data_IF_484654319954
#
_entry.id   IF_484654319954
#
_cell.length_a   1.000
_cell.length_b   1.000
_cell.length_c   1.000
_cell.angle_alpha   90.00
_cell.angle_beta   90.00
_cell.angle_gamma   90.00
#
_symmetry.space_group_name_H-M   'P 1'
#
loop_
_entity.id
_entity.type
_entity.pdbx_description
1 polymer ?
#
# COMPACT_ATOMS: atom_id res chain seq x y z
N UNK A 1 -18.53 22.65 9.29
CA UNK A 1 -17.72 22.65 7.43
C UNK A 1 -18.80 23.53 6.72
N UNK A 2 -20.18 23.48 6.35
CA UNK A 2 -20.86 24.23 5.54
C UNK A 2 -20.41 26.16 5.48
N UNK A 3 -20.29 26.26 6.63
CA UNK A 3 -19.89 27.85 6.44
C UNK A 3 -18.45 28.05 6.31
N UNK A 4 -17.72 27.09 6.24
CA UNK A 4 -15.84 27.58 6.14
C UNK A 4 -15.43 27.24 5.31
N UNK A 5 -15.80 26.13 4.46
CA UNK A 5 -15.37 25.25 3.10
C UNK A 5 -16.44 25.72 2.39
N UNK A 6 -15.53 26.01 1.12
CA UNK A 6 -16.08 26.36 -0.58
C UNK A 6 -16.43 25.28 -1.14
N UNK A 7 -17.50 24.32 -0.65
CA UNK A 7 -17.78 23.52 -1.17
C UNK A 7 -18.03 23.20 -3.26
N UNK A 8 -18.49 24.23 -3.39
CA UNK A 8 -18.86 23.83 -4.55
C UNK A 8 -17.48 23.83 -5.61
N UNK A 9 -16.62 25.09 -5.63
CA UNK A 9 -15.61 25.62 -5.77
C UNK A 9 -14.49 24.49 -5.66
N UNK A 10 -14.56 23.62 -4.83
CA UNK A 10 -13.28 22.64 -4.06
C UNK A 10 -13.74 21.15 -4.89
N UNK A 11 -15.27 21.21 -5.17
CA UNK A 11 -15.56 19.79 -5.52
C UNK A 11 -15.40 20.33 -7.08
N UNK A 12 -15.51 21.26 -8.36
CA UNK A 12 -15.29 21.96 -9.46
C UNK A 12 -13.49 21.89 -9.89
N UNK A 13 -13.02 21.88 -8.46
CA UNK A 13 -11.27 22.02 -8.96
C UNK A 13 -11.16 20.10 -9.10
N UNK A 14 -11.63 19.61 -8.24
CA UNK A 14 -10.91 17.76 -7.72
C UNK A 14 -11.80 17.02 -8.73
N UNK A 15 -13.06 17.47 -9.18
CA UNK A 15 -13.76 16.75 -10.15
C UNK A 15 -13.03 15.94 -11.50
N UNK A 16 -12.47 16.96 -12.07
CA UNK A 16 -11.22 16.43 -13.35
C UNK A 16 -10.33 15.29 -12.98
N UNK A 17 -10.23 15.52 -11.69
CA UNK A 17 -8.67 14.41 -11.45
C UNK A 17 -9.21 13.33 -10.82
N UNK A 18 -10.79 12.99 -9.99
CA UNK A 18 -11.24 12.37 -9.63
C UNK A 18 -11.81 11.16 -10.19
N UNK A 19 -11.30 9.89 -9.26
CA UNK A 19 -11.58 8.60 -9.89
C UNK A 19 -12.59 8.32 -10.68
N UNK A 20 -12.84 8.34 -12.28
CA UNK A 20 -14.31 7.46 -13.10
C UNK A 20 -14.38 6.22 -12.59
N UNK A 21 -15.50 5.57 -12.86
CA UNK A 21 -15.74 4.62 -12.83
C UNK A 21 -15.30 3.42 -13.87
N UNK A 22 -14.93 2.45 -13.47
CA UNK A 22 -14.55 1.80 -14.30
C UNK A 22 -14.27 0.18 -13.76
N UNK A 23 -13.27 -1.15 -14.42
CA UNK A 23 -13.15 -2.47 -13.57
C UNK A 23 -12.96 -2.51 -12.39
N UNK A 24 -13.77 -2.07 -11.49
CA UNK A 24 -13.57 -2.70 -9.51
C UNK A 24 -14.82 -1.89 -8.88
N UNK A 25 -14.48 -1.47 -7.71
CA UNK A 25 -15.07 -0.84 -6.94
C UNK A 25 -15.70 0.55 -7.41
N UNK A 26 -16.71 0.91 -7.20
CA UNK A 26 -17.11 2.32 -7.66
C UNK A 26 -16.57 3.37 -6.77
N UNK A 27 -16.35 4.50 -7.38
CA UNK A 27 -15.51 5.24 -6.58
C UNK A 27 -16.87 5.87 -5.54
N UNK A 28 -16.26 6.78 -4.59
CA UNK A 28 -17.63 7.43 -3.82
C UNK A 28 -17.55 8.46 -3.56
N UNK A 29 -18.55 9.58 -3.90
CA UNK A 29 -18.70 10.63 -4.81
C UNK A 29 -18.03 11.58 -4.02
N UNK A 30 -17.30 12.45 -4.96
CA UNK A 30 -16.34 13.74 -4.35
C UNK A 30 -16.30 14.33 -3.30
N UNK A 31 -17.39 14.32 -2.49
CA UNK A 31 -17.72 15.79 -2.20
C UNK A 31 -17.94 14.98 -0.85
N UNK A 32 -18.44 13.45 -0.63
CA UNK A 32 -18.46 12.62 0.36
C UNK A 32 -17.07 12.12 0.81
N UNK A 33 -16.23 12.09 -0.13
CA UNK A 33 -14.34 11.62 0.08
C UNK A 33 -13.53 12.94 0.56
N UNK A 34 -14.47 14.10 -0.01
CA UNK A 34 -13.40 15.40 0.70
C UNK A 34 -13.84 15.08 1.73
N UNK A 35 -15.36 15.49 2.27
CA UNK A 35 -16.12 15.61 3.48
C UNK A 35 -15.00 14.77 4.67
N UNK A 36 -15.25 13.39 4.22
CA UNK A 36 -14.22 12.41 5.02
C UNK A 36 -12.49 12.70 5.36
N UNK A 37 -12.43 12.96 4.34
CA UNK A 37 -10.76 13.89 4.52
C UNK A 37 -10.59 14.88 5.64
N UNK A 38 -11.04 15.91 5.02
CA UNK A 38 -11.40 16.62 6.07
C UNK A 38 -11.51 16.70 7.08
N UNK A 39 -12.44 15.66 7.68
CA UNK A 39 -12.29 15.37 9.00
C UNK A 39 -11.14 14.39 9.66
N UNK A 40 -10.85 13.41 9.01
CA UNK A 40 -9.42 12.90 9.12
C UNK A 40 -8.40 13.50 9.38
N UNK A 41 -8.13 15.05 8.47
CA UNK A 41 -6.94 15.86 8.97
C UNK A 41 -7.44 16.53 9.87
N UNK A 42 -8.46 17.30 10.14
CA UNK A 42 -8.75 18.28 11.52
C UNK A 42 -8.25 17.43 12.79
N UNK A 43 -9.45 16.22 12.72
CA UNK A 43 -9.19 15.66 14.26
C UNK A 43 -7.61 14.64 14.36
N UNK A 44 -6.79 14.91 13.32
CA UNK A 44 -5.58 13.76 13.23
C UNK A 44 -6.26 12.53 13.64
N UNK A 45 -7.16 11.97 12.94
CA UNK A 45 -7.74 10.76 12.61
C UNK A 45 -7.09 9.83 11.70
N UNK A 46 -6.09 8.84 12.26
CA UNK A 46 -5.46 7.94 11.90
C UNK A 46 -5.44 6.63 12.75
N UNK A 47 -5.42 5.99 11.79
CA UNK A 47 -5.67 4.53 12.47
C UNK A 47 -4.59 3.68 13.41
N UNK A 48 -5.27 3.28 14.33
CA UNK A 48 -4.13 2.98 15.39
C UNK A 48 -3.31 1.98 15.47
N UNK A 49 -3.33 0.95 14.36
CA UNK A 49 -2.91 -0.43 13.90
C UNK A 49 -1.34 0.28 12.88
N UNK A 50 -2.17 1.14 12.17
CA UNK A 50 -1.13 1.62 10.89
C UNK A 50 0.13 2.51 11.86
N UNK A 51 -0.37 3.10 12.40
CA UNK A 51 0.41 4.25 13.38
C UNK A 51 1.40 3.72 14.35
N UNK A 52 1.00 2.50 14.82
CA UNK A 52 1.63 1.32 15.82
C UNK A 52 3.17 1.03 15.38
N UNK A 53 2.47 0.51 13.97
CA UNK A 53 3.21 -0.22 12.68
C UNK A 53 4.90 1.26 12.73
N UNK A 54 3.65 2.15 12.15
CA UNK A 54 5.17 3.08 11.78
C UNK A 54 6.20 3.69 12.97
N UNK A 55 5.64 3.39 14.21
CA UNK A 55 6.82 3.69 15.44
C UNK A 55 7.33 2.57 15.94
N UNK A 56 6.74 1.60 15.10
CA UNK A 56 7.61 0.05 15.64
C UNK A 56 8.66 -0.13 14.52
N UNK A 57 8.07 0.42 12.95
CA UNK A 57 9.13 0.98 11.90
C UNK A 57 10.63 1.41 12.33
N UNK A 58 10.12 3.11 12.72
CA UNK A 58 11.31 3.85 13.20
C UNK A 58 11.78 3.27 14.32
N UNK A 59 11.62 2.54 15.73
CA UNK A 59 12.60 1.83 16.82
C UNK A 59 13.33 0.95 15.64
N UNK A 60 12.74 0.39 14.73
CA UNK A 60 13.48 -0.91 14.15
C UNK A 60 14.26 -0.21 13.50
N UNK A 61 14.56 0.89 12.90
CA UNK A 61 15.58 1.76 11.99
C UNK A 61 15.34 1.31 10.73
N UNK A 62 13.94 1.03 10.45
CA UNK A 62 13.27 0.69 9.21
C UNK A 62 13.74 1.80 8.27
N UNK A 63 12.31 1.95 6.92
CA UNK A 63 12.46 3.30 5.36
C UNK A 63 13.87 2.77 4.74
N UNK A 64 13.55 3.62 4.05
CA UNK A 64 14.70 4.34 2.86
C UNK A 64 14.88 5.91 3.15
N UNK A 65 16.38 6.67 3.12
CA UNK A 65 16.42 7.51 2.83
C UNK A 65 15.96 8.43 4.69
N UNK A 66 15.75 7.69 5.49
CA UNK A 66 15.21 8.01 6.83
C UNK A 66 13.56 8.43 6.88
N UNK A 67 13.18 7.58 5.26
CA UNK A 67 11.62 7.67 5.42
C UNK A 67 11.17 6.71 5.63
N UNK A 68 10.06 6.22 6.71
CA UNK A 68 9.18 5.26 7.10
C UNK A 68 8.24 5.53 6.77
N UNK A 69 7.71 4.33 5.97
CA UNK A 69 6.02 4.56 5.79
C UNK A 69 5.71 3.10 6.42
N UNK A 70 3.96 2.90 6.73
CA UNK A 70 3.63 2.01 7.03
C UNK A 70 2.23 1.75 6.77
N UNK A 71 1.55 0.71 6.85
CA UNK A 71 0.39 0.12 6.60
C UNK A 71 -0.32 -0.97 6.92
N UNK A 72 -1.23 -1.12 7.93
CA UNK A 72 -2.01 -1.98 8.69
C UNK A 72 -3.35 -2.78 7.83
N UNK A 73 -4.04 -3.85 7.99
CA UNK A 73 -4.81 -4.70 7.27
C UNK A 73 -5.32 -5.07 8.48
N UNK A 74 -6.75 -5.36 8.62
CA UNK A 74 -7.75 -6.24 8.91
C UNK A 74 -7.88 -7.61 8.22
N UNK A 75 -7.76 -8.63 8.81
CA UNK A 75 -7.43 -10.03 8.06
C UNK A 75 -8.92 -10.44 8.11
N UNK A 76 -9.76 -11.58 7.60
CA UNK A 76 -11.16 -12.15 7.79
C UNK A 76 -11.11 -12.58 9.14
N UNK A 77 -9.56 -13.11 9.68
CA UNK A 77 -9.66 -13.72 10.62
C UNK A 77 -9.73 -12.53 11.89
N UNK A 78 -9.99 -11.17 11.82
CA UNK A 78 -9.90 -10.45 13.18
C UNK A 78 -8.45 -10.20 13.04
N UNK A 79 -7.84 -10.44 12.42
CA UNK A 79 -5.81 -10.64 13.20
C UNK A 79 -5.34 -8.70 12.47
N UNK A 80 -4.29 -8.77 12.71
CA UNK A 80 -4.29 -7.04 12.12
C UNK A 80 -2.82 -7.33 11.36
N UNK A 81 -2.84 -7.44 10.25
CA UNK A 81 -1.66 -7.77 9.50
C UNK A 81 -0.91 -5.84 9.58
N UNK A 82 0.20 -6.51 9.18
CA UNK A 82 1.01 -4.59 9.02
C UNK A 82 2.31 -4.87 8.57
N UNK A 83 2.83 -3.92 7.70
CA UNK A 83 3.94 -3.48 6.94
C UNK A 83 4.50 -2.32 6.79
N UNK A 84 6.19 -2.43 6.79
CA UNK A 84 6.66 -1.12 6.90
C UNK A 84 7.50 -1.31 5.49
N UNK A 85 7.78 -0.29 5.13
CA UNK A 85 8.91 -0.16 3.81
C UNK A 85 10.41 -0.06 4.39
N UNK A 86 10.92 -0.84 3.17
CA UNK A 86 12.62 -0.89 3.41
C UNK A 86 13.13 -0.52 2.14
N UNK A 87 14.77 -1.61 1.77
CA UNK A 87 15.36 -0.93 0.58
C UNK A 87 14.56 -1.92 -0.64
N UNK A 88 14.23 -3.08 -0.14
CA UNK A 88 13.60 -3.82 -1.04
C UNK A 88 12.29 -3.70 -1.56
N UNK A 89 11.58 -3.12 -0.78
CA UNK A 89 9.68 -3.45 -0.47
C UNK A 89 9.09 -1.85 -0.30
N UNK A 90 8.14 -1.65 -0.71
CA UNK A 90 6.66 -0.68 -0.48
C UNK A 90 6.52 -1.18 1.09
N UNK A 91 5.62 -0.56 1.60
CA UNK A 91 5.08 -0.76 2.97
C UNK A 91 3.75 -1.82 2.57
N UNK A 92 3.37 -1.16 1.32
CA UNK A 92 1.82 -1.76 0.38
C UNK A 92 2.56 -3.47 0.12
N UNK A 93 3.77 -3.24 -0.25
CA UNK A 93 4.33 -4.95 -0.26
C UNK A 93 4.23 -5.94 0.29
N UNK A 94 4.83 -5.12 1.45
CA UNK A 94 5.48 -5.88 2.72
C UNK A 94 3.95 -6.46 3.45
N UNK A 95 3.34 -5.30 3.50
CA UNK A 95 1.92 -6.08 4.24
C UNK A 95 1.12 -6.72 3.56
N UNK A 96 1.05 -6.93 2.74
CA UNK A 96 0.26 -8.53 1.70
C UNK A 96 1.24 -9.17 2.15
N UNK A 97 2.56 -9.62 1.49
CA UNK A 97 3.35 -10.35 1.52
C UNK A 97 3.22 -11.01 3.11
N UNK A 98 3.37 -9.72 4.26
CA UNK A 98 2.71 -10.39 5.60
C UNK A 98 1.83 -10.92 5.94
N UNK A 99 -0.02 -10.33 5.17
CA UNK A 99 -0.79 -10.84 5.61
C UNK A 99 -1.19 -12.20 4.72
N UNK A 100 -0.59 -12.30 3.48
CA UNK A 100 -0.49 -14.09 2.76
C UNK A 100 -0.30 -14.74 3.60
N UNK A 101 1.11 -14.52 4.55
CA UNK A 101 2.11 -15.35 5.30
C UNK A 101 0.78 -15.83 6.36
N UNK A 102 0.39 -14.73 6.98
CA UNK A 102 -0.74 -15.40 8.27
C UNK A 102 -1.71 -16.23 7.58
N UNK A 103 -2.20 -15.69 6.64
CA UNK A 103 -3.63 -16.72 6.00
C UNK A 103 -3.32 -17.86 5.69
N UNK A 104 -2.14 -18.45 5.50
CA UNK A 104 -1.57 -19.78 4.88
C UNK A 104 -0.58 -20.09 5.92
N UNK A 105 -0.46 -19.72 7.18
CA UNK A 105 0.58 -20.22 8.14
C UNK A 105 1.83 -20.69 8.07
N UNK A 106 2.24 -19.62 7.37
CA UNK A 106 3.45 -19.30 6.84
C UNK A 106 4.49 -19.09 7.75
N UNK A 107 5.49 -19.14 8.38
CA UNK A 107 6.63 -18.51 9.56
C UNK A 107 7.17 -17.17 8.62
N UNK A 108 6.78 -16.08 9.16
CA UNK A 108 7.27 -14.73 9.19
C UNK A 108 8.72 -14.80 8.53
N UNK A 109 9.53 -15.62 8.95
CA UNK A 109 10.80 -15.33 8.42
C UNK A 109 11.12 -16.22 7.19
N UNK A 110 9.99 -16.54 6.15
CA UNK A 110 10.19 -17.33 5.27
C UNK A 110 10.22 -16.59 3.87
N UNK A 111 11.32 -16.49 3.23
CA UNK A 111 10.95 -15.48 1.78
C UNK A 111 10.29 -15.97 1.20
N UNK A 112 9.28 -15.58 0.36
CA UNK A 112 8.32 -15.69 -0.42
C UNK A 112 8.51 -15.29 -1.76
N UNK A 113 9.63 -14.21 -1.87
CA UNK A 113 9.93 -14.09 -3.43
C UNK A 113 11.70 -14.53 -2.90
N UNK A 114 11.83 -14.89 -3.85
CA UNK A 114 13.71 -14.84 -3.32
C UNK A 114 14.36 -13.79 -3.19
N UNK A 115 15.68 -13.93 -2.39
CA UNK A 115 16.03 -12.26 -2.99
C UNK A 115 16.90 -12.00 -4.24
N UNK A 116 17.19 -12.80 -4.90
CA UNK A 116 17.91 -12.76 -6.26
C UNK A 116 16.33 -12.40 -7.05
N UNK A 117 15.27 -12.47 -6.94
CA UNK A 117 14.47 -12.52 -7.69
C UNK A 117 13.97 -10.84 -7.87
N UNK A 118 14.30 -10.59 -6.39
CA UNK A 118 14.04 -9.17 -5.97
C UNK A 118 15.18 -8.12 -6.56
N UNK A 119 16.53 -8.60 -6.45
CA UNK A 119 17.46 -8.12 -7.18
C UNK A 119 17.80 -7.72 -8.58
N UNK A 120 17.35 -8.71 -9.31
CA UNK A 120 17.17 -8.58 -10.46
C UNK A 120 16.26 -7.90 -10.90
N UNK A 121 15.19 -7.63 -10.47
CA UNK A 121 14.12 -6.64 -10.85
C UNK A 121 14.90 -4.97 -10.33
N UNK A 122 15.07 -5.12 -9.58
CA UNK A 122 15.81 -3.77 -8.56
C UNK A 122 17.26 -3.53 -9.85
N UNK A 123 18.00 -3.98 -9.89
CA UNK A 123 19.14 -3.55 -10.96
C UNK A 123 18.25 -3.43 -13.11
N UNK A 124 17.35 -4.16 -13.07
CA UNK A 124 16.94 -3.81 -13.72
C UNK A 124 15.88 -1.89 -13.73
N UNK A 125 15.78 -1.84 -13.00
CA UNK A 125 14.82 -0.14 -12.23
C UNK A 125 16.14 0.61 -12.72
N UNK A 126 17.25 -0.05 -12.01
CA UNK A 126 18.37 1.13 -11.85
C UNK A 126 19.02 1.17 -12.70
N UNK A 127 19.73 0.39 -13.53
CA UNK A 127 21.02 -0.50 -14.84
C UNK A 127 20.53 0.45 -15.83
N UNK A 128 19.27 -0.65 -16.35
CA UNK A 128 18.70 -0.45 -17.69
C UNK A 128 17.62 1.16 -17.63
N UNK A 129 16.61 1.13 -16.75
CA UNK A 129 15.68 1.85 -17.14
C UNK A 129 15.53 3.29 -16.43
N UNK A 130 16.61 2.97 -15.30
CA UNK A 130 17.56 4.38 -15.36
C UNK A 130 16.09 5.45 -14.03
N UNK A 131 15.47 4.42 -13.48
CA UNK A 131 14.61 4.70 -12.79
C UNK A 131 15.08 5.01 -11.38
N UNK A 132 14.35 6.36 -10.58
CA UNK A 132 14.85 6.58 -9.62
C UNK A 132 14.56 5.83 -7.61
N UNK A 133 13.11 5.13 -8.33
CA UNK A 133 12.67 3.84 -7.30
C UNK A 133 13.50 2.85 -6.98
N UNK A 134 14.06 2.43 -6.21
CA UNK A 134 14.84 1.03 -6.34
C UNK A 134 13.62 -0.07 -5.46
N UNK A 135 13.20 -0.13 -4.13
CA UNK A 135 11.96 -0.45 -3.54
C UNK A 135 11.26 -1.51 -4.49
N UNK A 136 10.77 -2.34 -4.70
CA UNK A 136 9.11 -3.05 -5.40
C UNK A 136 8.07 -2.75 -4.91
N UNK A 137 7.35 -1.81 -5.59
CA UNK A 137 5.72 -1.20 -5.07
C UNK A 137 4.85 -2.63 -5.80
N UNK A 138 3.60 -2.81 -4.96
CA UNK A 138 3.01 -3.69 -5.05
C UNK A 138 2.69 -4.66 -6.43
N UNK A 139 2.63 -3.88 -7.16
CA UNK A 139 2.22 -4.40 -8.41
C UNK A 139 3.52 -5.28 -8.82
N UNK A 140 4.77 -4.61 -8.81
CA UNK A 140 5.96 -5.65 -9.29
C UNK A 140 5.43 -7.03 -8.47
N UNK A 141 5.57 -6.50 -6.95
CA UNK A 141 5.58 -7.66 -6.01
C UNK A 141 4.95 -8.98 -6.48
N UNK A 142 3.29 -8.29 -7.08
CA UNK A 142 2.69 -9.35 -7.34
C UNK A 142 2.88 -10.18 -8.40
N UNK A 143 3.41 -9.48 -9.59
CA UNK A 143 4.40 -9.98 -10.74
C UNK A 143 5.34 -11.17 -9.87
N UNK A 144 6.46 -10.74 -8.96
CA UNK A 144 7.27 -11.43 -8.74
C UNK A 144 6.79 -12.86 -7.88
N UNK A 145 5.79 -12.58 -6.76
CA UNK A 145 5.37 -13.56 -6.19
C UNK A 145 4.75 -14.75 -7.08
N UNK A 146 4.16 -14.07 -8.56
CA UNK A 146 3.25 -15.18 -9.17
C UNK A 146 4.49 -16.13 -9.75
N UNK A 147 5.51 -15.61 -10.31
CA UNK A 147 6.71 -15.91 -11.01
C UNK A 147 7.53 -17.37 -9.90
N UNK A 148 7.32 -16.82 -8.61
CA UNK A 148 7.75 -17.43 -7.94
C UNK A 148 7.28 -18.76 -7.44
N UNK A 149 5.72 -18.82 -7.23
CA UNK A 149 5.22 -20.16 -7.59
C UNK A 149 5.39 -21.33 -8.31
N UNK A 150 6.22 -20.97 -9.21
CA UNK A 150 6.89 -22.13 -10.22
C UNK A 150 8.08 -22.59 -9.64
N UNK A 151 8.76 -22.19 -8.66
CA UNK A 151 9.67 -22.76 -7.65
C UNK A 151 9.74 -22.56 -6.64
N UNK A 152 8.63 -22.30 -5.68
CA UNK A 152 8.87 -21.61 -4.17
C UNK A 152 7.04 -22.57 -3.60
N UNK A 153 7.21 -23.40 -2.92
CA UNK A 153 5.82 -24.07 -2.68
C UNK A 153 5.07 -23.27 -1.47
N UNK A 154 5.68 -22.52 -0.57
CA UNK A 154 4.87 -21.46 0.23
C UNK A 154 4.70 -20.43 -0.36
N UNK A 155 5.38 -19.67 -1.73
CA UNK A 155 4.99 -18.68 -2.62
C UNK A 155 3.81 -18.92 -3.26
N UNK A 156 3.60 -20.37 -3.51
CA UNK A 156 2.34 -20.96 -4.32
C UNK A 156 1.07 -20.71 -3.27
N UNK A 157 1.03 -21.48 -1.89
CA UNK A 157 0.41 -21.44 -0.59
C UNK A 157 0.06 -19.83 -0.77
N UNK A 158 0.77 -19.09 -0.50
CA UNK A 158 0.58 -17.61 -0.13
C UNK A 158 -0.22 -17.05 -0.93
N UNK A 159 0.25 -17.31 -2.69
CA UNK A 159 -0.51 -16.41 -3.70
C UNK A 159 -2.17 -16.87 -3.58
N UNK A 160 -2.58 -18.35 -2.97
CA UNK A 160 -3.98 -18.86 -3.31
C UNK A 160 -4.47 -17.91 -2.17
N UNK A 161 -4.19 -17.32 -0.98
CA UNK A 161 -4.92 -16.66 0.12
C UNK A 161 -5.34 -15.24 -0.93
N UNK A 162 -4.84 -14.82 -1.55
CA UNK A 162 -5.05 -13.65 -2.05
C UNK A 162 -6.35 -13.45 -2.01
N UNK A 163 -7.17 -13.95 -2.71
CA UNK A 163 -8.62 -14.04 -2.62
C UNK A 163 -9.28 -13.61 -1.72
N UNK A 164 -8.94 -14.21 -0.34
CA UNK A 164 -9.37 -14.07 0.84
C UNK A 164 -9.49 -12.33 1.40
N UNK A 165 -8.37 -11.13 0.32
CA UNK A 165 -8.12 -10.50 0.78
C UNK A 165 -9.25 -9.48 0.12
N UNK A 166 -9.99 -9.76 -0.29
CA UNK A 166 -10.97 -8.81 -1.03
C UNK A 166 -12.01 -8.58 -0.20
N UNK A 167 -11.96 -6.89 -0.61
CA UNK A 167 -13.17 -6.34 0.98
C UNK A 167 -12.22 -5.90 2.21
N UNK A 168 -11.17 -6.27 2.50
CA UNK A 168 -10.39 -6.65 3.56
C UNK A 168 -10.20 -4.56 4.00
N UNK A 169 -10.17 -4.26 4.98
CA UNK A 169 -9.91 -3.00 4.97
C UNK A 169 -8.54 -2.42 5.52
N UNK A 170 -7.78 -1.76 4.39
CA UNK A 170 -6.41 -1.19 4.88
C UNK A 170 -6.24 -0.23 5.15
N UNK A 171 -5.22 0.84 6.02
CA UNK A 171 -4.64 2.08 5.96
C UNK A 171 -3.38 2.58 5.98
N UNK A 172 -3.32 3.37 5.11
CA UNK A 172 -1.54 3.17 5.04
C UNK A 172 -1.28 4.81 5.58
N UNK A 173 0.12 4.95 6.45
CA UNK A 173 0.09 5.73 6.79
C UNK A 173 0.93 6.88 5.86
N UNK A 174 0.92 7.03 4.74
CA UNK A 174 1.00 7.64 3.26
C UNK A 174 -0.11 7.59 1.98
N UNK A 175 0.29 8.51 1.09
CA UNK A 175 -0.49 8.38 -0.09
C UNK A 175 0.77 7.26 -0.95
N UNK A 176 -0.30 5.99 -1.26
CA UNK A 176 0.25 5.47 -2.01
C UNK A 176 0.89 5.63 -3.52
N UNK A 177 2.06 5.48 -3.97
CA UNK A 177 2.22 5.40 -5.49
C UNK A 177 1.21 4.74 -6.80
N UNK A 178 1.47 5.04 -7.94
CA UNK A 178 0.05 4.56 -9.20
C UNK A 178 0.81 3.33 -8.68
N UNK A 179 1.83 2.46 -8.75
CA UNK A 179 2.19 1.12 -8.83
C UNK A 179 1.32 0.05 -7.25
N UNK A 180 1.76 1.08 -6.28
CA UNK A 180 1.08 0.71 -5.26
C UNK A 180 -0.54 0.52 -5.50
N UNK A 181 -1.37 1.99 -5.83
CA UNK A 181 -2.70 1.92 -6.11
C UNK A 181 -3.32 0.73 -6.90
N UNK A 182 -2.16 0.10 -8.37
CA UNK A 182 -2.40 -0.36 -9.22
C UNK A 182 -2.99 -1.94 -8.53
N UNK A 183 -2.00 -2.03 -7.52
CA UNK A 183 -2.26 -3.60 -7.17
C UNK A 183 -3.00 -3.77 -6.47
N UNK A 184 -3.76 -2.57 -5.19
CA UNK A 184 -4.44 -3.03 -4.13
C UNK A 184 -5.78 -2.61 -4.91
N UNK A 185 -5.95 -2.00 -6.29
CA UNK A 185 -7.09 -2.29 -6.67
C UNK A 185 -7.36 -3.41 -7.28
N UNK A 186 -6.18 -3.77 -7.66
CA UNK A 186 -6.59 -5.13 -8.45
C UNK A 186 -6.62 -6.33 -7.48
N UNK A 187 -6.31 -6.34 -5.61
CA UNK A 187 -6.30 -7.36 -5.10
C UNK A 187 -8.20 -6.73 -3.94
N UNK A 188 -9.11 -5.53 -4.79
CA UNK A 188 -10.12 -5.14 -4.01
C UNK A 188 -9.80 -4.77 -2.60
N UNK A 189 -9.45 -4.34 -2.42
CA UNK A 189 -8.91 -3.57 -1.29
C UNK A 189 -9.55 -2.60 -0.82
N UNK A 190 -10.38 -2.18 0.60
CA UNK A 190 -10.74 -0.83 0.88
C UNK A 190 -10.03 -0.33 1.36
N UNK A 191 -8.89 0.89 0.93
CA UNK A 191 -7.90 1.28 1.34
C UNK A 191 -8.03 3.07 2.01
N UNK A 192 -7.29 3.84 2.81
CA UNK A 192 -7.63 5.05 3.16
C UNK A 192 -6.02 5.10 3.68
N UNK A 193 -5.96 5.99 3.84
CA UNK A 193 -4.62 6.43 3.91
C UNK A 193 -4.41 8.28 4.52
N UNK A 194 -3.57 8.34 5.53
CA UNK A 194 -2.95 9.80 5.84
C UNK A 194 -2.71 10.64 4.40
N UNK A 195 -2.75 11.89 4.72
CA UNK A 195 -2.73 12.58 3.34
C UNK A 195 -1.05 13.08 3.45
N UNK A 196 -0.08 12.37 3.00
CA UNK A 196 1.32 12.51 3.01
C UNK A 196 1.79 11.77 2.23
N UNK A 197 2.85 12.73 1.43
CA UNK A 197 3.79 12.07 0.24
C UNK A 197 4.82 11.28 1.43
N UNK A 198 5.18 10.46 0.68
CA UNK A 198 6.58 9.84 1.04
C UNK A 198 7.85 10.57 0.72
N UNK A 199 7.56 11.55 -0.06
CA UNK A 199 9.18 12.26 -0.89
C UNK A 199 7.99 13.37 -0.78
N UNK A 200 8.99 14.22 -0.45
CA UNK A 200 8.63 16.31 -1.00
C UNK A 200 8.47 15.94 -2.36
N UNK A 201 8.47 15.07 -3.18
CA UNK A 201 8.42 15.36 -4.61
C UNK A 201 6.85 14.73 -4.84
N UNK A 202 6.10 15.96 -5.11
CA UNK A 202 4.28 15.57 -5.52
C UNK A 202 4.42 14.75 -7.07
N UNK A 203 4.79 15.03 -7.91
CA UNK A 203 4.76 13.76 -9.37
C UNK A 203 5.56 12.99 -9.00
N UNK A 204 6.18 12.22 -8.30
CA UNK A 204 6.98 11.48 -8.04
C UNK A 204 6.91 10.72 -6.49
N UNK A 205 5.64 10.01 -6.12
CA UNK A 205 5.54 9.34 -4.79
C UNK A 205 6.62 7.80 -4.75
N UNK A 206 7.90 7.86 -4.39
CA UNK A 206 9.39 6.73 -4.65
C UNK A 206 8.47 5.19 -4.66
#
# INVERSE_FOLDING_TARGET
MERVVPWKELNAIIEPFYPKAGKGRPPVGVERMLRIHFLQSWFNLSDPAAQEALRRGIERGKGVNRIVCAAALELPTGEIATGCNSPLLHASSALILNAVKILAGIDHEVDLIPPAIVQSVTAMKRDVLKGRGVSLNLDETLICLAMSRAINEDARKASEELPRLMGCEVHMTHIPSSGDSSGLRKLLLNVTSDPRFPTSNLYNPA
#
